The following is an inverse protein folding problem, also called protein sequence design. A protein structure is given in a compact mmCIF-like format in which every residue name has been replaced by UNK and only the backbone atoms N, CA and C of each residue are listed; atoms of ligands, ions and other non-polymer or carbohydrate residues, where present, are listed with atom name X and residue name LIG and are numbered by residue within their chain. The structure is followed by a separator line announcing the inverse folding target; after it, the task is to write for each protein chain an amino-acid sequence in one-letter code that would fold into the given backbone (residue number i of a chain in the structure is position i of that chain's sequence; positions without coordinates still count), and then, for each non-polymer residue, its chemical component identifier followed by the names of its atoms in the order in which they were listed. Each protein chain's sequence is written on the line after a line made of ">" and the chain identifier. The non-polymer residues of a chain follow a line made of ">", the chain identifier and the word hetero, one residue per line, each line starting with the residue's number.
data_IF_211118143731
#
_entry.id   IF_211118143731
#
_cell.length_a   1.000
_cell.length_b   1.000
_cell.length_c   1.000
_cell.angle_alpha   90.00
_cell.angle_beta   90.00
_cell.angle_gamma   90.00
#
_symmetry.space_group_name_H-M   'P 1'
#
loop_
_entity.id
_entity.type
_entity.pdbx_description
1 polymer ?
#
# COMPACT_ATOMS: atom_id res chain seq x y z
N UNK A 1 -3.44 10.40 19.20
CA UNK A 1 -4.20 10.38 17.88
C UNK A 1 -4.12 8.92 17.05
N UNK A 2 -5.15 8.37 16.53
CA UNK A 2 -5.81 7.12 16.01
C UNK A 2 -4.88 6.83 14.49
N UNK A 3 -4.24 6.12 14.55
CA UNK A 3 -4.00 5.49 12.88
C UNK A 3 -4.56 3.84 12.91
N UNK A 4 -5.28 4.08 11.56
CA UNK A 4 -5.62 2.35 10.72
C UNK A 4 -4.84 2.40 9.98
N UNK A 5 -4.49 0.74 9.79
CA UNK A 5 -3.39 0.29 9.02
C UNK A 5 -3.90 -1.07 8.22
N UNK A 6 -4.06 -1.18 7.73
CA UNK A 6 -4.70 -2.58 7.01
C UNK A 6 -3.57 -3.26 6.41
N UNK A 7 -3.59 -4.55 6.40
CA UNK A 7 -2.65 -5.82 5.99
C UNK A 7 -1.53 -5.39 6.99
N UNK A 8 -2.23 -5.13 8.65
CA UNK A 8 -1.47 -5.20 9.69
C UNK A 8 -0.39 -6.33 9.99
N UNK A 9 -0.87 -7.45 9.94
CA UNK A 9 -0.33 -8.49 10.59
C UNK A 9 0.82 -8.86 10.01
N UNK A 10 1.72 -8.57 8.71
CA UNK A 10 3.11 -8.77 8.49
C UNK A 10 3.89 -7.50 7.55
N UNK A 11 5.31 -7.36 7.22
CA UNK A 11 5.87 -6.97 6.61
C UNK A 11 5.57 -5.12 6.89
N UNK A 12 5.06 -4.42 5.42
CA UNK A 12 5.80 -3.12 5.71
C UNK A 12 4.55 -2.56 6.91
N UNK A 13 3.46 -3.00 6.98
CA UNK A 13 1.81 -2.53 7.97
C UNK A 13 2.37 -3.34 9.57
N UNK A 14 3.03 -4.63 9.80
CA UNK A 14 3.11 -4.92 10.76
C UNK A 14 4.61 -3.69 11.62
N UNK A 15 5.55 -3.44 10.30
CA UNK A 15 6.68 -2.40 10.94
C UNK A 15 6.34 -1.08 11.39
N UNK A 16 5.14 -0.66 9.96
CA UNK A 16 4.04 0.62 10.06
C UNK A 16 3.90 0.61 11.85
N UNK A 17 3.26 -0.55 11.81
CA UNK A 17 2.33 -0.33 13.51
C UNK A 17 3.35 -0.10 14.39
N UNK A 18 4.26 -0.86 15.06
CA UNK A 18 5.29 -0.45 15.81
C UNK A 18 6.04 0.62 15.85
N UNK A 19 5.96 1.18 14.57
CA UNK A 19 7.04 2.67 14.65
C UNK A 19 5.98 3.56 15.10
N UNK A 20 4.73 3.76 15.15
CA UNK A 20 3.45 4.25 15.04
C UNK A 20 3.30 4.59 16.87
N UNK A 21 3.33 3.21 17.40
CA UNK A 21 3.15 2.61 18.73
C UNK A 21 3.98 3.39 19.32
N UNK A 22 5.16 3.65 19.24
CA UNK A 22 6.26 3.97 20.25
C UNK A 22 6.04 5.65 19.65
N UNK A 23 5.43 6.15 18.63
CA UNK A 23 5.45 7.45 18.47
C UNK A 23 4.01 8.22 19.48
N UNK A 24 3.15 7.01 20.36
CA UNK A 24 1.87 7.26 20.86
C UNK A 24 0.50 7.30 20.18
N UNK A 25 0.54 6.82 19.00
CA UNK A 25 -0.40 6.54 18.46
C UNK A 25 -1.31 5.67 19.10
N UNK A 26 -2.71 5.23 19.41
CA UNK A 26 -3.72 4.34 19.39
C UNK A 26 -3.75 3.48 18.15
N UNK A 27 -4.13 2.53 18.34
CA UNK A 27 -3.89 1.84 16.63
C UNK A 27 -5.23 0.46 16.44
N UNK A 28 -5.27 0.65 14.98
CA UNK A 28 -6.60 0.17 14.48
C UNK A 28 -6.03 -0.92 13.53
N UNK A 29 -5.31 -2.32 13.57
CA UNK A 29 -5.09 -3.12 13.07
C UNK A 29 -5.59 -3.98 12.46
N UNK A 30 -5.63 -4.17 10.69
CA UNK A 30 -6.90 -5.14 10.49
C UNK A 30 -5.93 -5.88 9.14
N UNK A 31 -6.57 -7.24 9.44
CA UNK A 31 -5.99 -8.24 8.43
C UNK A 31 -6.73 -9.61 8.73
N UNK A 32 -6.60 -10.64 7.98
CA UNK A 32 -7.28 -12.20 8.14
C UNK A 32 -6.85 -12.87 9.28
N UNK A 33 -5.57 -12.86 9.29
CA UNK A 33 -4.74 -13.44 9.86
C UNK A 33 -4.76 -12.94 11.50
N UNK A 34 -6.14 -13.70 12.24
CA UNK A 34 -5.76 -13.77 14.06
C UNK A 34 -4.47 -13.35 14.59
N UNK A 35 -3.82 -14.36 14.57
CA UNK A 35 -2.98 -15.26 14.81
C UNK A 35 -1.49 -14.37 15.02
N UNK A 36 -1.26 -13.70 13.53
CA UNK A 36 0.01 -13.14 13.95
C UNK A 36 -0.83 -11.32 13.85
N UNK A 37 -2.13 -10.97 14.11
CA UNK A 37 -2.19 -9.67 14.62
C UNK A 37 -1.74 -9.68 15.88
N UNK A 38 -2.43 -10.95 16.54
CA UNK A 38 -2.08 -10.91 18.24
C UNK A 38 -0.64 -11.01 18.75
N UNK A 39 -0.15 -11.31 17.49
CA UNK A 39 1.21 -11.45 17.87
C UNK A 39 2.18 -9.96 17.55
N UNK A 40 1.49 -9.05 16.83
CA UNK A 40 2.13 -7.90 16.44
C UNK A 40 1.22 -7.16 17.74
N UNK A 41 0.42 -7.46 18.05
CA UNK A 41 -0.05 -6.56 19.45
C UNK A 41 0.59 -6.78 20.73
N UNK A 42 1.37 -7.87 20.71
CA UNK A 42 2.40 -8.43 22.00
C UNK A 42 3.30 -7.27 21.75
N UNK A 43 4.08 -7.02 20.97
CA UNK A 43 5.30 -6.07 20.78
C UNK A 43 4.67 -4.43 20.38
N UNK A 44 3.49 -3.92 20.67
CA UNK A 44 2.98 -2.91 20.89
C UNK A 44 2.52 -2.44 22.18
N UNK A 45 3.17 -1.07 22.37
CA UNK A 45 2.85 -0.66 23.97
C UNK A 45 1.61 0.62 24.35
N UNK A 46 0.99 0.82 22.95
CA UNK A 46 -0.09 1.95 23.14
C UNK A 46 -1.67 0.81 23.34
N UNK A 47 -2.85 1.77 22.90
CA UNK A 47 -4.18 1.25 22.87
C UNK A 47 -3.88 0.34 21.59
N UNK A 48 -4.58 -0.91 21.56
CA UNK A 48 -4.40 -0.93 20.10
C UNK A 48 -5.85 -2.14 19.91
N UNK A 49 -6.66 -1.81 19.08
CA UNK A 49 -8.22 -2.80 18.46
C UNK A 49 -7.48 -3.53 17.20
N UNK A 50 -7.51 -4.96 17.52
CA UNK A 50 -7.19 -5.87 16.23
C UNK A 50 -8.91 -5.91 15.66
N UNK A 51 -8.93 -5.95 14.41
CA UNK A 51 -10.31 -6.49 13.67
C UNK A 51 -9.63 -7.55 12.24
N UNK A 52 -10.35 -8.60 12.55
CA UNK A 52 -10.14 -9.65 11.42
C UNK A 52 -11.10 -9.45 10.31
N UNK A 53 -10.62 -8.79 9.47
CA UNK A 53 -11.70 -8.57 8.12
C UNK A 53 -10.73 -8.87 7.09
N UNK A 54 -11.48 -9.24 5.83
CA UNK A 54 -11.20 -9.73 5.20
C UNK A 54 -11.80 -8.74 3.81
N UNK A 55 -10.64 -7.58 3.34
CA UNK A 55 -11.08 -5.98 2.60
C UNK A 55 -11.02 -6.65 1.07
N UNK A 56 -11.09 -7.47 0.80
CA UNK A 56 -11.46 -8.00 -0.78
C UNK A 56 -13.09 -8.07 -1.10
N UNK A 57 -13.95 -8.09 0.25
CA UNK A 57 -15.23 -8.19 0.49
C UNK A 57 -15.69 -6.51 0.11
N UNK A 58 -16.00 -5.95 -0.51
CA UNK A 58 -16.71 -4.23 -0.68
C UNK A 58 -17.43 -4.18 0.33
N UNK A 59 -18.54 -5.38 0.94
CA UNK A 59 -19.37 -5.19 2.27
C UNK A 59 -18.09 -4.87 3.76
N UNK A 60 -17.19 -5.42 3.71
CA UNK A 60 -16.31 -5.42 4.96
C UNK A 60 -15.51 -4.05 5.20
N UNK A 61 -15.42 -3.40 3.58
CA UNK A 61 -14.73 -1.97 3.79
C UNK A 61 -15.40 -1.19 4.67
N UNK A 62 -16.86 -0.96 3.77
CA UNK A 62 -18.04 -0.06 4.55
C UNK A 62 -18.20 -0.07 5.91
N UNK A 63 -18.15 -1.35 6.41
CA UNK A 63 -18.72 -2.13 7.74
C UNK A 63 -17.26 -1.62 8.56
N UNK A 64 -16.07 -1.78 7.99
CA UNK A 64 -14.76 -1.10 8.67
C UNK A 64 -14.75 0.52 8.92
N UNK A 65 -15.40 1.13 8.08
CA UNK A 65 -15.52 2.45 8.25
C UNK A 65 -16.71 3.08 9.14
N UNK A 66 -17.69 1.91 9.42
CA UNK A 66 -18.81 2.25 10.56
C UNK A 66 -18.24 1.93 11.67
N UNK A 67 -17.31 0.79 12.07
CA UNK A 67 -16.72 0.75 13.04
C UNK A 67 -15.44 1.22 14.12
N UNK A 68 -14.91 1.91 13.27
CA UNK A 68 -14.11 2.79 13.44
C UNK A 68 -14.14 4.59 12.71
N UNK A 69 -13.99 5.20 13.20
CA UNK A 69 -14.58 6.36 13.64
C UNK A 69 -12.96 6.96 13.67
N UNK A 70 -12.91 8.34 13.23
CA UNK A 70 -12.42 9.50 14.39
C UNK A 70 -10.41 9.16 14.21
N UNK A 71 -10.36 8.97 12.68
CA UNK A 71 -8.87 8.38 12.22
C UNK A 71 -8.28 9.71 12.03
N UNK A 72 -7.36 9.88 12.50
CA UNK A 72 -6.09 10.71 12.12
C UNK A 72 -5.25 10.38 10.74
N UNK A 73 -4.92 9.28 11.38
CA UNK A 73 -3.78 8.31 10.06
C UNK A 73 -4.57 7.71 8.98
N UNK A 74 -4.94 7.21 7.97
CA UNK A 74 -4.83 6.38 7.61
C UNK A 74 -4.45 5.38 6.79
N UNK A 75 -3.97 3.77 7.18
CA UNK A 75 -2.81 3.66 5.85
C UNK A 75 -2.85 2.49 4.77
N UNK A 76 -3.43 2.69 3.91
CA UNK A 76 -4.16 1.25 3.28
C UNK A 76 -2.84 0.83 2.79
N UNK A 77 -2.34 -0.03 3.33
CA UNK A 77 -1.40 -0.89 2.98
C UNK A 77 -1.70 -2.55 2.95
N UNK A 78 -3.06 -3.04 2.90
CA UNK A 78 -3.49 -4.09 2.53
C UNK A 78 -3.01 -4.42 1.41
N UNK A 79 -2.95 -5.71 0.34
CA UNK A 79 -2.54 -5.78 -0.86
C UNK A 79 -1.32 -7.19 -1.26
N UNK A 80 -1.34 -7.57 -2.58
CA UNK A 80 -0.61 -8.76 -2.70
C UNK A 80 -0.70 -8.86 -4.74
N UNK A 81 0.25 -9.63 -4.54
CA UNK A 81 0.76 -9.66 -6.33
C UNK A 81 0.62 -10.69 -6.87
N UNK A 82 0.11 -11.38 -8.13
CA UNK A 82 0.13 -12.76 -9.14
C UNK A 82 0.92 -12.07 -9.99
N UNK A 83 1.84 -13.18 -10.26
CA UNK A 83 2.96 -13.50 -11.48
C UNK A 83 2.28 -14.66 -12.69
N UNK A 84 2.75 -14.63 -13.65
CA UNK A 84 2.43 -15.43 -14.57
C UNK A 84 2.06 -14.56 -15.74
N UNK A 85 1.91 -15.98 -17.31
CA UNK A 85 1.24 -15.00 -18.45
C UNK A 85 -0.05 -15.03 -17.73
N UNK A 86 -0.86 -14.05 -18.63
CA UNK A 86 -2.06 -13.28 -18.22
C UNK A 86 -3.44 -14.67 -18.89
N UNK A 87 -3.19 -15.37 -19.85
CA UNK A 87 -3.73 -16.23 -19.86
C UNK A 87 -3.50 -17.38 -19.19
N UNK A 88 -2.88 -17.43 -18.52
CA UNK A 88 -2.61 -18.72 -17.56
C UNK A 88 -2.72 -18.47 -15.63
N UNK A 89 -2.57 -17.02 -15.38
CA UNK A 89 -3.23 -16.88 -14.25
C UNK A 89 -4.63 -17.46 -13.70
N UNK A 90 -4.63 -17.25 -12.28
CA UNK A 90 -6.27 -17.76 -11.80
C UNK A 90 -6.74 -16.74 -11.83
N UNK A 91 -8.10 -16.47 -12.35
CA UNK A 91 -9.01 -15.29 -12.75
C UNK A 91 -9.45 -15.32 -11.32
N UNK A 92 -10.16 -15.87 -10.31
CA UNK A 92 -10.82 -15.92 -9.06
C UNK A 92 -9.82 -15.22 -8.05
N UNK A 93 -8.13 -15.50 -8.14
CA UNK A 93 -7.12 -14.85 -7.44
C UNK A 93 -6.66 -13.59 -8.06
N UNK A 94 -7.36 -13.28 -9.44
CA UNK A 94 -6.74 -11.57 -10.06
C UNK A 94 -7.98 -10.86 -9.25
N UNK A 95 -8.94 -11.36 -9.52
CA UNK A 95 -10.70 -10.12 -9.22
C UNK A 95 -10.18 -9.85 -7.36
N UNK A 96 -9.90 -11.24 -6.22
CA UNK A 96 -9.77 -11.17 -5.00
C UNK A 96 -8.29 -9.74 -5.03
N UNK A 97 -7.49 -9.68 -6.01
CA UNK A 97 -6.12 -8.76 -5.62
C UNK A 97 -6.78 -7.51 -6.27
N UNK A 98 -7.67 -7.40 -7.87
CA UNK A 98 -8.35 -6.49 -7.69
C UNK A 98 -9.26 -5.42 -6.66
N UNK A 99 -10.07 -6.40 -6.30
CA UNK A 99 -10.41 -6.10 -4.92
C UNK A 99 -9.97 -5.63 -3.61
N UNK A 100 -8.66 -6.10 -3.38
CA UNK A 100 -8.24 -6.03 -2.31
C UNK A 100 -7.32 -4.30 -2.94
N UNK A 101 -6.74 -4.41 -3.72
CA UNK A 101 -5.31 -3.78 -4.00
C UNK A 101 -6.53 -2.45 -4.53
N UNK A 102 -7.33 -2.25 -5.24
CA UNK A 102 -8.19 -1.13 -6.05
C UNK A 102 -9.33 -1.14 -4.87
N UNK A 103 -10.27 -1.66 -5.01
CA UNK A 103 -11.66 -1.53 -4.19
C UNK A 103 -11.83 -1.16 -3.04
N UNK A 104 -10.98 -1.91 -2.14
CA UNK A 104 -10.66 -1.49 -0.40
C UNK A 104 -10.18 -0.15 -0.46
N UNK A 105 -8.99 -0.06 -1.24
CA UNK A 105 -8.24 1.60 -0.61
C UNK A 105 -9.12 2.65 -1.79
N UNK A 106 -10.21 2.49 -3.00
CA UNK A 106 -11.04 3.41 -3.12
C UNK A 106 -11.80 3.94 -1.86
N UNK A 107 -12.70 2.98 -1.52
CA UNK A 107 -13.67 3.15 -0.49
C UNK A 107 -13.05 3.75 0.78
N UNK A 108 -11.98 3.05 1.47
CA UNK A 108 -11.75 3.28 2.68
C UNK A 108 -10.81 4.97 2.26
N UNK A 109 -10.78 5.12 1.55
CA UNK A 109 -10.25 6.43 0.90
C UNK A 109 -11.29 7.20 0.73
N UNK A 110 -12.25 7.12 -0.06
CA UNK A 110 -12.80 7.84 -0.04
C UNK A 110 -13.83 8.24 1.33
N UNK A 111 -13.81 7.30 1.96
CA UNK A 111 -14.81 7.64 3.43
C UNK A 111 -14.05 8.02 4.12
N UNK A 112 -12.69 7.60 4.57
CA UNK A 112 -12.21 8.41 5.64
C UNK A 112 -11.71 9.93 5.05
N UNK A 113 -11.38 10.11 3.67
CA UNK A 113 -11.22 11.41 3.39
C UNK A 113 -12.29 12.61 3.25
N UNK A 114 -13.82 11.76 3.18
CA UNK A 114 -15.02 12.82 3.82
C UNK A 114 -14.74 13.38 4.88
N UNK A 115 -14.47 12.21 6.19
CA UNK A 115 -14.43 12.88 6.95
C UNK A 115 -13.15 13.90 7.84
N UNK A 116 -12.13 13.31 7.10
CA UNK A 116 -10.94 14.57 7.54
C UNK A 116 -11.24 15.88 6.87
N UNK A 117 -11.96 15.45 5.36
CA UNK A 117 -11.79 16.98 5.05
C UNK A 117 -13.25 17.58 6.19
N UNK A 118 -14.06 17.08 6.27
CA UNK A 118 -15.19 17.87 7.63
C UNK A 118 -14.37 18.55 8.57
N UNK A 119 -13.00 17.99 8.99
CA UNK A 119 -12.17 18.17 10.09
C UNK A 119 -11.04 19.09 9.90
N UNK A 120 -11.38 19.46 8.39
CA UNK A 120 -9.72 20.05 7.93
C UNK A 120 -8.62 19.53 8.70
N UNK A 121 -8.56 17.92 8.69
CA UNK A 121 -7.47 17.39 9.49
C UNK A 121 -7.55 15.93 9.64
N UNK A 122 -6.06 15.41 8.76
CA UNK A 122 -6.12 13.61 8.77
C UNK A 122 -4.95 13.72 8.05
N UNK A 123 -4.35 12.63 7.49
CA UNK A 123 -3.63 12.13 6.69
C UNK A 123 -3.64 10.70 6.33
N UNK A 124 -3.82 10.23 5.09
CA UNK A 124 -3.78 9.00 4.30
C UNK A 124 -2.51 9.01 3.42
N UNK A 125 -2.03 7.83 3.98
CA UNK A 125 -0.95 6.82 3.22
C UNK A 125 -1.66 6.11 2.56
N UNK A 126 -1.31 5.87 1.50
CA UNK A 126 -1.46 4.77 0.28
C UNK A 126 -0.26 3.86 -0.69
N UNK A 127 -0.40 2.37 0.03
CA UNK A 127 0.46 1.86 -0.30
C UNK A 127 0.39 1.46 -1.56
N UNK A 128 1.39 1.81 -2.69
CA UNK A 128 1.44 1.66 -4.06
C UNK A 128 2.62 0.79 -4.51
N UNK A 129 3.34 1.08 -5.05
CA UNK A 129 4.78 0.36 -5.66
C UNK A 129 5.81 1.12 -6.79
N UNK A 130 6.32 0.59 -7.07
CA UNK A 130 7.66 1.50 -8.28
C UNK A 130 6.64 0.96 -9.86
N UNK A 131 5.91 -0.60 -9.28
CA UNK A 131 4.98 -0.95 -10.66
C UNK A 131 3.56 -0.07 -10.78
N UNK A 132 3.32 1.06 -10.09
CA UNK A 132 2.35 1.80 -10.33
C UNK A 132 2.88 3.07 -11.33
N UNK A 133 4.26 2.58 -11.94
CA UNK A 133 4.62 3.68 -13.16
C UNK A 133 5.05 3.32 -14.65
N UNK A 134 5.04 2.20 -14.82
CA UNK A 134 4.98 1.00 -16.16
C UNK A 134 4.37 0.08 -15.92
N UNK A 135 4.28 -0.25 -17.10
CA UNK A 135 3.56 -1.66 -17.52
C UNK A 135 4.33 -2.90 -17.07
N UNK A 136 3.70 -3.72 -16.33
CA UNK A 136 4.58 -5.16 -16.11
C UNK A 136 4.01 -6.48 -16.92
N UNK A 137 4.37 -6.93 -17.87
CA UNK A 137 4.07 -8.18 -18.37
C UNK A 137 4.59 -9.33 -17.54
N UNK A 138 3.77 -9.98 -17.51
CA UNK A 138 4.05 -11.32 -16.45
C UNK A 138 3.31 -10.89 -14.81
N UNK A 139 2.90 -9.69 -14.82
CA UNK A 139 2.24 -9.16 -13.47
C UNK A 139 1.34 -8.23 -13.89
N UNK A 140 0.48 -8.17 -14.75
CA UNK A 140 0.00 -6.97 -16.21
C UNK A 140 -1.28 -7.00 -14.80
N UNK A 141 -1.85 -7.29 -14.14
CA UNK A 141 -3.09 -7.20 -13.08
C UNK A 141 -2.91 -6.12 -11.90
N UNK A 142 -1.19 -7.09 -11.20
CA UNK A 142 -0.74 -6.02 -10.26
C UNK A 142 -0.03 -4.84 -10.66
N UNK A 143 0.35 -4.44 -11.77
CA UNK A 143 0.91 -3.44 -11.81
C UNK A 143 -0.11 -2.52 -12.49
N UNK A 144 -1.50 -2.89 -13.14
CA UNK A 144 -2.90 -1.76 -13.34
C UNK A 144 -2.75 -1.66 -12.09
N UNK A 145 -3.41 -2.75 -10.88
CA UNK A 145 -3.92 -2.07 -9.74
C UNK A 145 -2.74 -0.76 -8.89
N UNK A 146 -1.55 -1.10 -8.71
CA UNK A 146 -0.83 -0.19 -8.79
C UNK A 146 -0.67 1.15 -9.20
N UNK A 147 -1.16 1.57 -10.63
CA UNK A 147 -1.37 2.53 -11.15
C UNK A 147 -2.44 3.27 -11.08
N UNK A 148 -3.27 2.58 -10.77
CA UNK A 148 -4.76 3.14 -10.14
C UNK A 148 -4.76 3.79 -9.01
N UNK A 149 -3.85 2.98 -7.84
CA UNK A 149 -3.38 3.97 -6.27
C UNK A 149 -3.12 4.98 -6.99
N UNK A 150 -1.85 4.66 -7.51
CA UNK A 150 -0.57 6.00 -8.04
C UNK A 150 -1.69 7.06 -8.39
N UNK A 151 -2.75 6.89 -9.65
CA UNK A 151 -3.25 8.33 -10.03
C UNK A 151 -4.31 8.63 -9.13
N UNK A 152 -5.32 7.74 -8.83
CA UNK A 152 -6.29 8.37 -7.69
C UNK A 152 -5.87 9.10 -6.46
N UNK A 153 -4.62 9.04 -5.91
CA UNK A 153 -3.60 9.73 -4.88
C UNK A 153 -3.32 11.16 -5.35
N UNK A 154 -2.69 11.28 -6.94
CA UNK A 154 -2.61 11.94 -7.26
C UNK A 154 -3.50 13.43 -7.65
N UNK A 155 -4.86 12.48 -8.71
CA UNK A 155 -6.28 13.26 -8.50
C UNK A 155 -6.43 14.35 -7.24
N UNK A 156 -6.56 13.17 -6.21
CA UNK A 156 -7.03 13.62 -4.60
C UNK A 156 -5.76 15.06 -4.52
N UNK A 157 -4.50 14.59 -4.29
CA UNK A 157 -3.84 15.56 -3.84
C UNK A 157 -4.05 16.91 -4.33
N UNK A 158 -4.45 17.06 -5.87
CA UNK A 158 -4.58 18.45 -6.43
C UNK A 158 -5.78 19.22 -5.94
N UNK A 159 -6.94 17.72 -5.48
CA UNK A 159 -8.25 18.54 -5.22
C UNK A 159 -7.89 19.10 -4.20
N UNK A 160 -7.10 18.15 -3.10
CA UNK A 160 -6.84 18.73 -1.88
C UNK A 160 -6.67 20.15 -1.62
N UNK A 161 -4.97 19.92 -2.44
CA UNK A 161 -4.38 21.40 -2.93
C UNK A 161 -5.14 22.84 -3.42
N UNK A 162 -6.18 22.53 -4.14
CA UNK A 162 -7.16 23.36 -4.94
C UNK A 162 -8.13 23.99 -3.89
N UNK A 163 -8.41 23.25 -3.03
CA UNK A 163 -9.48 23.89 -1.75
C UNK A 163 -8.49 24.12 -0.65
N UNK A 164 -7.81 24.57 -1.01
CA UNK A 164 -6.59 24.89 0.11
C UNK A 164 -6.92 23.94 1.48
N UNK A 165 -7.04 22.63 1.38
CA UNK A 165 -7.13 21.57 2.65
C UNK A 165 -5.62 21.34 3.42
N UNK A 166 -6.13 21.53 4.97
CA UNK A 166 -4.59 20.44 5.76
C UNK A 166 -4.65 19.25 5.84
N UNK A 167 -5.90 18.75 4.89
CA UNK A 167 -5.62 17.32 4.75
C UNK A 167 -4.57 16.72 3.82
N UNK A 168 -3.66 15.89 4.29
CA UNK A 168 -2.98 15.30 3.67
C UNK A 168 -3.20 13.71 2.65
N UNK A 169 -2.13 13.86 1.81
CA UNK A 169 -2.83 12.50 1.14
C UNK A 169 -0.85 12.01 0.55
N UNK A 170 -0.28 10.70 0.62
CA UNK A 170 0.79 10.48 0.42
C UNK A 170 0.56 9.48 -0.24
N UNK A 171 1.89 8.65 -1.09
CA UNK A 171 1.87 7.22 -1.58
C UNK A 171 3.09 6.44 -1.59
N UNK A 172 3.39 5.82 -0.77
CA UNK A 172 4.61 4.52 -0.79
C UNK A 172 4.73 4.17 -2.03
N UNK A 173 5.70 4.38 -2.66
CA UNK A 173 5.97 3.62 -4.05
C UNK A 173 7.35 2.63 -3.63
N UNK A 174 7.51 1.76 -2.66
CA UNK A 174 8.74 0.71 -2.66
C UNK A 174 9.16 0.01 -4.13
N UNK A 175 10.28 -0.49 -4.32
CA UNK A 175 10.53 -1.30 -5.12
C UNK A 175 10.71 -2.88 -4.41
N UNK A 176 11.07 -4.02 -4.52
CA UNK A 176 11.18 -4.87 -4.06
C UNK A 176 11.28 -4.94 -2.62
N UNK A 177 10.72 -5.52 -1.94
CA UNK A 177 10.88 -5.57 -0.26
C UNK A 177 10.56 -6.84 0.22
N UNK A 178 11.75 -7.59 1.30
CA UNK A 178 11.99 -8.70 1.49
C UNK A 178 10.65 -9.09 2.69
N UNK A 179 9.55 -9.76 2.18
CA UNK A 179 8.28 -9.97 3.27
C UNK A 179 7.73 -11.21 2.86
N UNK A 180 6.37 -11.52 3.31
CA UNK A 180 5.81 -12.71 2.58
C UNK A 180 5.02 -12.55 1.76
N UNK A 181 4.90 -10.96 0.83
CA UNK A 181 4.50 -10.79 -0.38
C UNK A 181 5.00 -11.66 -1.64
N UNK A 182 6.21 -11.96 -1.29
CA UNK A 182 7.30 -12.82 -2.41
C UNK A 182 6.44 -14.70 -2.39
N UNK A 183 6.23 -14.66 -1.42
CA UNK A 183 5.97 -16.29 -1.08
C UNK A 183 4.02 -16.24 -1.83
N UNK A 184 3.45 -15.32 -1.63
CA UNK A 184 1.59 -14.94 -1.88
C UNK A 184 1.44 -14.66 -3.61
N UNK A 185 2.39 -13.97 -3.75
CA UNK A 185 2.67 -13.33 -5.17
C UNK A 185 3.55 -14.72 -6.22
N UNK A 186 4.23 -15.91 -5.66
CA UNK A 186 4.70 -17.36 -6.32
C UNK A 186 5.86 -16.25 -6.92
N UNK A 187 6.72 -15.83 -6.36
CA UNK A 187 8.19 -14.60 -7.05
C UNK A 187 8.91 -15.03 -6.49
N UNK A 188 10.50 -15.23 -7.24
CA UNK A 188 11.89 -14.95 -6.46
C UNK A 188 12.61 -13.94 -6.67
N UNK A 189 12.57 -12.92 -6.52
CA UNK A 189 12.81 -11.62 -6.46
C UNK A 189 14.87 -11.86 -6.85
N UNK A 190 14.74 -11.54 -7.77
CA UNK A 190 17.02 -11.99 -8.27
C UNK A 190 17.82 -10.41 -8.02
N UNK A 191 16.58 -10.06 -7.30
CA UNK A 191 17.64 -8.41 -6.58
C UNK A 191 16.94 -8.36 -5.29
N UNK A 192 18.15 -8.62 -4.25
CA UNK A 192 17.70 -8.58 -3.01
C UNK A 192 16.63 -6.82 -2.29
N UNK A 193 15.81 -7.25 -1.67
CA UNK A 193 14.69 -6.64 -1.43
C UNK A 193 15.28 -5.56 -0.51
N UNK A 194 14.77 -4.65 -0.24
CA UNK A 194 15.04 -3.66 1.12
C UNK A 194 14.06 -4.17 1.81
N UNK A 195 14.60 -4.02 3.43
CA UNK A 195 13.66 -4.87 4.75
C UNK A 195 12.31 -3.87 4.99
N UNK A 196 11.45 -4.30 5.21
CA UNK A 196 10.46 -4.03 5.39
C UNK A 196 10.28 -2.46 6.90
N UNK A 197 11.44 -3.10 7.68
CA UNK A 197 11.96 -2.44 9.06
C UNK A 197 11.93 -1.02 8.44
N UNK A 198 13.35 -0.90 7.05
CA UNK A 198 13.64 0.14 6.67
C UNK A 198 12.72 1.30 5.85
N UNK A 199 11.68 0.39 5.25
CA UNK A 199 10.88 0.87 4.15
C UNK A 199 9.62 1.43 4.93
N UNK A 200 9.24 0.83 6.25
CA UNK A 200 8.49 1.47 7.36
C UNK A 200 9.25 2.82 7.74
N UNK A 201 10.19 2.28 8.41
CA UNK A 201 11.37 3.71 9.13
C UNK A 201 10.90 4.89 8.02
N UNK A 202 11.30 4.92 6.98
CA UNK A 202 11.31 5.78 5.85
C UNK A 202 10.16 6.49 5.61
N UNK A 203 9.49 5.55 5.08
CA UNK A 203 7.95 5.99 4.72
C UNK A 203 6.99 7.30 6.17
N UNK A 204 7.37 6.24 7.41
CA UNK A 204 6.69 7.64 8.19
C UNK A 204 7.57 8.64 8.50
N UNK A 205 9.10 8.68 8.21
CA UNK A 205 9.86 9.37 8.74
C UNK A 205 9.49 10.98 7.23
N UNK A 206 8.96 10.12 6.06
CA UNK A 206 8.35 11.12 4.82
C UNK A 206 7.16 11.39 5.27
N UNK A 207 6.11 10.41 5.47
CA UNK A 207 4.60 11.43 6.05
C UNK A 207 4.70 12.13 6.83
N UNK A 208 5.62 12.57 7.82
CA UNK A 208 5.29 13.55 8.64
C UNK A 208 6.08 14.48 8.13
N UNK A 209 7.15 14.70 7.29
CA UNK A 209 7.35 15.64 6.50
C UNK A 209 6.59 16.17 5.52
N UNK A 210 5.00 15.58 5.33
CA UNK A 210 3.92 15.83 4.25
C UNK A 210 4.82 15.51 2.90
N UNK A 211 5.55 14.49 2.74
CA UNK A 211 5.76 14.37 1.37
C UNK A 211 5.19 13.06 0.42
N UNK A 212 4.33 13.78 -0.78
CA UNK A 212 3.61 13.13 -1.56
C UNK A 212 4.21 12.17 -2.03
N UNK A 213 5.39 11.67 -3.18
CA UNK A 213 5.83 10.59 -3.09
C UNK A 213 6.59 10.16 -2.19
N UNK A 214 6.88 9.00 -1.68
CA UNK A 214 7.68 8.38 -0.99
C UNK A 214 8.46 7.05 -1.24
N UNK A 215 9.33 7.26 -2.03
CA UNK A 215 10.41 5.94 -2.75
C UNK A 215 11.41 5.63 -1.71
N UNK A 216 11.36 4.78 -1.05
CA UNK A 216 12.78 4.60 -0.56
C UNK A 216 13.40 3.83 -1.84
N UNK A 217 14.90 4.27 -1.37
CA UNK A 217 16.34 3.56 -2.21
C UNK A 217 16.09 4.38 -3.70
N UNK A 218 17.35 4.70 -3.52
CA UNK A 218 17.94 5.54 -4.65
C UNK A 218 17.99 5.10 -6.43
N UNK A 219 18.36 3.99 -6.47
CA UNK A 219 17.89 3.45 -7.51
C UNK A 219 16.70 3.41 -8.12
N UNK A 220 15.50 2.74 -7.19
CA UNK A 220 13.78 3.44 -7.23
C UNK A 220 13.86 4.40 -7.96
N UNK A 221 14.19 5.72 -6.92
CA UNK A 221 13.96 6.64 -7.53
C UNK A 221 14.34 6.68 -9.34
N UNK A 222 15.75 6.65 -9.26
CA UNK A 222 15.82 6.39 -11.06
C UNK A 222 15.08 5.69 -11.75
N UNK A 223 14.80 4.63 -11.25
CA UNK A 223 13.54 3.87 -11.83
C UNK A 223 12.53 4.50 -12.51
N UNK A 224 11.88 4.98 -11.51
CA UNK A 224 10.93 6.02 -11.49
C UNK A 224 10.41 7.47 -12.69
N UNK A 225 11.74 8.06 -12.36
CA UNK A 225 12.01 8.82 -13.49
C UNK A 225 12.58 8.33 -14.75
N UNK A 226 13.09 7.26 -14.78
CA UNK A 226 13.59 6.78 -16.53
C UNK A 226 12.03 5.95 -17.06
N UNK A 227 11.38 5.51 -16.45
CA UNK A 227 10.06 5.12 -16.33
C UNK A 227 8.94 6.20 -17.04
N UNK A 228 9.21 7.11 -16.84
CA UNK A 228 8.38 8.28 -16.96
C UNK A 228 8.88 8.97 -18.77
N UNK A 229 10.07 9.25 -19.14
CA UNK A 229 10.69 9.80 -19.68
C UNK A 229 11.26 8.46 -20.75
N UNK A 230 10.84 7.49 -20.62
CA UNK A 230 11.30 6.22 -22.01
C UNK A 230 10.04 6.11 -22.39
N UNK A 231 10.04 5.61 -23.74
CA UNK A 231 8.57 5.07 -24.41
C UNK A 231 8.30 3.86 -23.87
N UNK A 232 7.49 3.63 -23.94
CA UNK A 232 6.21 2.42 -23.04
C UNK A 232 6.60 1.24 -23.54
N UNK A 233 7.19 0.93 -24.83
CA UNK A 233 8.04 -0.23 -25.57
C UNK A 233 8.76 -0.42 -24.62
N UNK A 234 10.18 0.25 -24.96
CA UNK A 234 11.02 -0.16 -24.25
C UNK A 234 11.20 -0.17 -22.74
N UNK A 235 10.34 0.35 -22.25
CA UNK A 235 9.77 -0.09 -20.34
C UNK A 235 9.16 -1.48 -20.50
N UNK A 236 8.39 -1.46 -21.46
CA UNK A 236 7.82 -2.94 -21.09
C UNK A 236 8.84 -4.03 -21.54
N UNK A 237 10.05 -3.83 -22.62
CA UNK A 237 10.71 -4.79 -22.81
C UNK A 237 11.67 -5.31 -21.92
N UNK A 238 11.92 -4.00 -20.79
CA UNK A 238 12.76 -4.33 -19.37
C UNK A 238 11.88 -5.11 -18.84
N UNK A 239 10.92 -4.54 -18.32
CA UNK A 239 9.89 -4.97 -17.30
C UNK A 239 9.63 -6.79 -17.84
N UNK A 240 9.18 -6.77 -18.95
CA UNK A 240 9.19 -8.56 -19.32
C UNK A 240 10.80 -9.16 -18.79
N UNK A 241 11.53 -8.57 -19.25
CA UNK A 241 12.81 -9.20 -19.31
C UNK A 241 13.22 -9.53 -17.44
N UNK A 242 12.87 -8.30 -16.60
CA UNK A 242 12.58 -8.67 -15.17
C UNK A 242 12.14 -9.69 -14.74
N UNK A 243 10.71 -9.36 -15.11
CA UNK A 243 9.75 -10.15 -14.40
C UNK A 243 9.98 -12.18 -15.04
N UNK A 244 10.59 -12.09 -16.04
CA UNK A 244 10.90 -13.59 -16.80
C UNK A 244 11.56 -14.07 -15.92
N UNK A 245 12.71 -13.52 -15.02
CA UNK A 245 13.61 -14.09 -14.36
C UNK A 245 12.98 -14.28 -12.49
N UNK A 246 12.00 -14.30 -12.87
CA UNK A 246 10.78 -14.07 -11.31
C UNK A 246 10.13 -15.55 -11.65
N UNK A 247 10.12 -15.82 -12.37
CA UNK A 247 9.07 -17.30 -13.07
C UNK A 247 9.99 -18.72 -12.68
N UNK A 248 10.02 -19.18 -11.95
CA UNK A 248 10.60 -20.42 -11.61
C UNK A 248 10.21 -21.31 -12.56
#
# INVERSE_FOLDING_TARGET
>A
MKALITGASSGIGRDMAKILSKKGYDLVLVARDEEKLQEVKKEIETNTQIIIMDLSVEKNCKKLYEQVKDVDLLINNAGFGTCGDFTKTNLDKEINMINTNITAYHILTKLYLKDMKQKDKGQILNVASIAGFMPGPLMATYYATKAYVVRLSEAIREELKKEKSNVKISILCPGPVDTNFNNVADVEFSIKGLSSKYVAKYAIKKLEKNKFYIVPGFSIKCAKIGAKIAPTGLVSKISYKMQKRKIK
#
